data_IF_124435394509
#
_entry.id   IF_124435394509
#
_cell.length_a   1.000
_cell.length_b   1.000
_cell.length_c   1.000
_cell.angle_alpha   90.00
_cell.angle_beta   90.00
_cell.angle_gamma   90.00
#
_symmetry.space_group_name_H-M   'P 1'
#
loop_
_entity.id
_entity.type
_entity.pdbx_description
1 polymer ?
#
# COMPACT_ATOMS: atom_id res chain seq x y z
N UNK A 1 24.30 -37.24 -3.31
CA UNK A 1 22.94 -36.93 -2.94
C UNK A 1 22.43 -36.11 -3.88
N UNK A 2 21.28 -35.24 -4.76
CA UNK A 2 21.03 -34.68 -5.72
C UNK A 2 21.68 -33.16 -5.09
N UNK A 3 21.95 -32.62 -5.61
CA UNK A 3 22.25 -31.35 -5.11
C UNK A 3 20.98 -30.38 -5.68
N UNK A 4 20.31 -29.96 -4.88
CA UNK A 4 19.52 -29.20 -4.96
C UNK A 4 19.79 -27.67 -5.10
N UNK A 5 19.47 -26.49 -6.57
CA UNK A 5 19.32 -25.71 -7.05
C UNK A 5 19.18 -24.62 -5.40
N UNK A 6 20.02 -23.87 -5.04
CA UNK A 6 19.81 -22.94 -3.64
C UNK A 6 19.25 -21.55 -4.90
N UNK A 7 18.34 -21.01 -4.25
CA UNK A 7 18.09 -19.52 -4.47
C UNK A 7 18.46 -18.45 -3.93
N UNK A 8 19.08 -16.78 -4.43
CA UNK A 8 19.22 -16.15 -3.46
C UNK A 8 17.90 -15.66 -2.82
N UNK A 9 18.61 -14.97 -1.30
CA UNK A 9 17.47 -14.42 -0.64
C UNK A 9 18.07 -13.60 -0.02
N UNK A 10 17.36 -12.21 0.44
CA UNK A 10 17.90 -10.87 1.01
C UNK A 10 17.35 -11.60 2.87
N UNK A 11 18.06 -10.89 3.57
CA UNK A 11 17.68 -10.75 5.04
C UNK A 11 18.19 -9.44 5.69
N UNK A 12 17.60 -9.04 6.30
CA UNK A 12 18.26 -7.92 7.32
C UNK A 12 18.95 -8.18 8.16
N UNK A 13 20.26 -7.63 8.01
CA UNK A 13 21.35 -7.53 9.53
C UNK A 13 21.66 -6.21 9.74
N UNK A 14 22.38 -6.33 10.87
CA UNK A 14 23.00 -5.21 11.55
C UNK A 14 24.05 -4.97 11.08
N UNK A 15 24.55 -3.88 10.07
CA UNK A 15 25.44 -3.21 10.19
C UNK A 15 26.34 -3.12 11.00
N UNK A 16 27.73 -2.69 11.58
CA UNK A 16 28.84 -2.22 12.32
C UNK A 16 29.17 -0.63 12.03
N UNK A 17 28.77 -0.12 10.83
CA UNK A 17 29.18 0.89 10.10
C UNK A 17 28.04 1.93 9.55
N UNK A 18 26.50 0.77 9.22
CA UNK A 18 25.04 1.48 8.36
C UNK A 18 24.01 1.03 9.21
N UNK A 19 23.75 0.43 10.38
CA UNK A 19 22.39 0.57 10.87
C UNK A 19 22.05 -0.70 10.12
N UNK A 20 20.72 -0.83 9.77
CA UNK A 20 20.54 -2.51 9.72
C UNK A 20 20.60 -2.32 7.97
N UNK A 21 21.00 -3.41 7.33
CA UNK A 21 21.05 -3.23 5.72
C UNK A 21 21.00 -4.70 5.56
N UNK A 22 19.95 -4.87 4.10
CA UNK A 22 19.70 -6.09 3.23
C UNK A 22 21.33 -6.55 3.25
N UNK A 23 21.67 -8.64 3.49
CA UNK A 23 22.17 -9.19 3.21
C UNK A 23 21.99 -9.72 2.26
N UNK A 24 22.34 -9.67 0.76
CA UNK A 24 22.50 -11.07 0.08
C UNK A 24 23.05 -12.40 0.47
N UNK A 25 22.21 -13.38 0.43
CA UNK A 25 22.78 -14.81 0.54
C UNK A 25 22.65 -15.21 -0.66
N UNK A 26 23.65 -16.20 -1.77
CA UNK A 26 23.62 -16.79 -2.81
C UNK A 26 24.54 -17.72 -2.62
N UNK A 27 24.55 -18.65 -3.73
CA UNK A 27 25.00 -19.89 -3.72
C UNK A 27 24.88 -21.40 -3.02
N UNK A 28 26.05 -21.52 -1.95
CA UNK A 28 25.75 -21.83 -1.42
C UNK A 28 25.41 -21.80 0.12
N UNK A 29 24.71 -20.42 0.48
CA UNK A 29 24.48 -19.52 1.71
C UNK A 29 22.79 -19.43 1.22
N UNK A 30 22.39 -19.44 -0.39
CA UNK A 30 20.82 -19.55 -0.63
C UNK A 30 20.26 -20.53 0.36
N UNK A 31 18.89 -20.00 -0.59
CA UNK A 31 17.98 -20.85 0.26
C UNK A 31 17.65 -22.08 -0.72
N UNK A 32 17.15 -22.64 0.24
CA UNK A 32 16.39 -24.72 -0.49
C UNK A 32 15.27 -23.88 -0.46
N UNK A 33 14.80 -23.98 -1.94
CA UNK A 33 12.99 -24.25 -2.61
C UNK A 33 12.75 -25.75 -1.57
N UNK A 34 11.35 -25.55 -0.94
CA UNK A 34 10.67 -26.90 -0.78
C UNK A 34 9.40 -27.48 -1.63
N UNK A 35 9.17 -28.45 -2.50
CA UNK A 35 7.71 -28.87 -2.52
C UNK A 35 7.25 -29.28 -1.16
N UNK A 36 6.30 -28.74 -1.55
CA UNK A 36 5.32 -29.66 -0.01
C UNK A 36 3.83 -29.43 -0.21
N UNK A 37 3.00 -30.75 0.29
CA UNK A 37 1.51 -30.46 0.11
C UNK A 37 1.14 -29.31 0.79
N UNK A 38 1.59 -29.12 1.96
CA UNK A 38 1.07 -28.26 3.09
C UNK A 38 0.63 -26.70 2.38
N UNK A 39 0.16 -26.12 3.05
CA UNK A 39 -0.18 -24.60 2.75
C UNK A 39 0.32 -23.21 3.73
N UNK A 40 -0.23 -22.34 3.59
CA UNK A 40 -0.25 -21.18 5.24
C UNK A 40 -1.76 -21.76 5.55
N UNK A 41 -1.18 -21.80 7.01
CA UNK A 41 -2.63 -22.33 8.18
C UNK A 41 -3.31 -21.09 7.69
N UNK A 42 -5.19 -21.32 8.14
CA UNK A 42 -6.09 -19.91 8.54
C UNK A 42 -6.85 -20.60 9.69
N UNK A 43 -6.42 -21.23 10.52
CA UNK A 43 -7.11 -22.57 10.97
C UNK A 43 -7.41 -21.14 12.49
N UNK A 44 -6.25 -20.63 12.92
CA UNK A 44 -6.39 -20.11 14.17
C UNK A 44 -7.84 -18.83 13.85
N UNK A 45 -8.75 -19.20 14.66
CA UNK A 45 -9.83 -18.22 15.35
C UNK A 45 -9.34 -16.73 14.51
N UNK A 46 -10.37 -16.90 14.02
CA UNK A 46 -10.11 -14.45 14.06
C UNK A 46 -10.53 -13.43 15.26
N UNK A 47 -9.76 -12.68 15.43
CA UNK A 47 -9.61 -12.18 16.62
C UNK A 47 -11.17 -11.41 17.07
N UNK A 48 -10.97 -11.68 18.26
CA UNK A 48 -12.47 -11.81 18.72
C UNK A 48 -13.81 -12.30 18.11
N UNK A 49 -13.35 -13.31 17.46
CA UNK A 49 -14.39 -14.79 17.39
C UNK A 49 -14.65 -15.55 18.70
N UNK A 50 -15.79 -15.34 19.60
CA UNK A 50 -16.09 -16.54 20.77
C UNK A 50 -15.79 -17.83 19.97
N UNK A 51 -14.90 -18.46 20.69
CA UNK A 51 -15.09 -19.91 19.91
C UNK A 51 -16.34 -20.88 20.58
N UNK A 52 -17.18 -21.00 19.90
CA UNK A 52 -18.33 -22.02 19.91
C UNK A 52 -17.71 -23.63 20.09
N UNK A 53 -18.01 -23.97 21.90
CA UNK A 53 -17.25 -25.13 21.95
C UNK A 53 -18.03 -26.35 20.53
N UNK A 54 -17.29 -27.47 20.52
CA UNK A 54 -18.15 -28.30 19.47
C UNK A 54 -18.99 -29.20 19.62
N UNK A 55 -20.03 -28.99 20.13
CA UNK A 55 -20.98 -29.70 20.62
C UNK A 55 -22.52 -29.27 19.45
N UNK A 56 -22.25 -27.49 18.86
CA UNK A 56 -23.22 -27.28 17.81
C UNK A 56 -22.91 -27.14 16.93
N UNK A 57 -22.28 -27.91 15.83
CA UNK A 57 -22.01 -27.71 14.36
C UNK A 57 -23.68 -28.92 13.98
N UNK A 58 -24.80 -28.11 13.89
CA UNK A 58 -26.23 -28.94 13.16
C UNK A 58 -25.62 -29.23 11.98
N UNK A 59 -26.78 -29.72 11.85
CA UNK A 59 -26.66 -31.32 10.62
C UNK A 59 -26.32 -30.33 9.09
N UNK A 60 -26.62 -29.12 8.91
CA UNK A 60 -26.11 -28.57 7.54
C UNK A 60 -25.22 -28.68 7.19
N UNK A 61 -23.49 -28.20 7.97
CA UNK A 61 -22.47 -28.44 7.32
C UNK A 61 -21.69 -30.10 6.92
N UNK A 62 -22.87 -31.20 7.13
CA UNK A 62 -22.68 -32.82 6.96
C UNK A 62 -22.87 -32.81 5.32
N UNK A 63 -24.72 -32.14 5.02
CA UNK A 63 -24.75 -32.01 3.74
C UNK A 63 -24.31 -31.32 2.44
N UNK A 64 -23.16 -30.60 2.97
CA UNK A 64 -22.61 -29.75 1.75
C UNK A 64 -21.38 -30.70 1.89
N UNK A 65 -20.77 -30.81 2.12
CA UNK A 65 -19.63 -32.28 1.81
C UNK A 65 -20.06 -32.99 0.98
N UNK A 66 -20.86 -33.93 1.16
CA UNK A 66 -21.21 -34.97 0.20
C UNK A 66 -21.65 -34.89 -1.43
N UNK A 67 -22.14 -33.23 -1.92
CA UNK A 67 -22.56 -32.62 -2.62
C UNK A 67 -21.56 -32.73 -3.29
N UNK A 68 -20.13 -32.36 -3.50
CA UNK A 68 -18.56 -32.01 -4.30
C UNK A 68 -18.29 -33.82 -4.44
N UNK A 69 -17.91 -34.47 -3.48
CA UNK A 69 -17.43 -35.63 -3.78
C UNK A 69 -18.16 -36.95 -4.52
N UNK A 70 -19.32 -36.41 -5.85
CA UNK A 70 -20.09 -37.36 -6.36
C UNK A 70 -19.97 -37.30 -8.01
N UNK A 71 -19.19 -36.18 -8.01
CA UNK A 71 -19.38 -35.38 -9.92
C UNK A 71 -18.02 -35.84 -10.30
N UNK A 72 -17.35 -36.76 -10.79
CA UNK A 72 -16.21 -37.22 -11.60
C UNK A 72 -15.96 -38.58 -11.40
N UNK A 73 -16.66 -39.26 -12.54
CA UNK A 73 -15.96 -40.91 -12.82
C UNK A 73 -16.60 -40.76 -14.42
N UNK A 74 -15.44 -41.90 -15.21
CA UNK A 74 -15.88 -42.02 -16.48
C UNK A 74 -15.46 -41.11 -17.15
N UNK A 75 -14.90 -41.04 -18.87
CA UNK A 75 -14.52 -42.62 -18.90
C UNK A 75 -13.50 -42.04 -20.51
N UNK A 76 -12.27 -43.06 -20.79
CA UNK A 76 -11.28 -43.89 -21.39
C UNK A 76 -10.69 -42.83 -22.58
N UNK A 77 -9.49 -43.22 -22.79
CA UNK A 77 -8.77 -44.42 -23.94
C UNK A 77 -7.47 -45.01 -24.11
N UNK A 78 -7.25 -45.97 -23.46
CA UNK A 78 -6.15 -46.18 -24.10
C UNK A 78 -5.00 -46.32 -25.37
N UNK A 79 -4.38 -46.18 -25.89
CA UNK A 79 -3.60 -46.56 -27.04
C UNK A 79 -2.10 -47.21 -26.45
N UNK A 80 -1.91 -47.75 -26.23
CA UNK A 80 -0.66 -48.76 -26.96
C UNK A 80 0.17 -48.05 -27.71
N UNK A 81 1.57 -48.23 -28.01
CA UNK A 81 2.46 -48.85 -28.54
C UNK A 81 4.22 -49.27 -27.73
N UNK A 82 4.24 -50.87 -28.09
CA UNK A 82 6.22 -51.02 -27.67
C UNK A 82 6.48 -50.78 -28.26
N UNK A 83 8.28 -50.83 -28.09
CA UNK A 83 9.11 -49.80 -28.64
C UNK A 83 10.28 -50.53 -29.92
N UNK A 84 10.61 -49.53 -30.43
CA UNK A 84 12.12 -49.82 -31.48
C UNK A 84 13.10 -49.38 -31.44
N UNK A 85 14.15 -50.25 -31.42
CA UNK A 85 15.32 -50.24 -30.89
C UNK A 85 16.02 -49.34 -31.64
N UNK A 86 16.72 -48.21 -31.08
CA UNK A 86 17.74 -47.37 -31.75
C UNK A 86 18.89 -47.62 -30.53
N UNK A 87 20.06 -48.07 -31.11
CA UNK A 87 21.01 -48.11 -30.09
C UNK A 87 21.78 -46.39 -29.94
N UNK A 88 22.24 -46.05 -29.37
CA UNK A 88 22.71 -44.62 -28.81
C UNK A 88 23.79 -44.97 -27.78
N UNK A 89 25.38 -44.98 -28.51
CA UNK A 89 26.32 -44.84 -27.69
C UNK A 89 26.70 -44.16 -26.29
N UNK A 90 27.04 -44.44 -25.20
CA UNK A 90 27.09 -43.56 -24.02
C UNK A 90 27.60 -42.16 -23.81
N UNK A 91 26.30 -41.76 -23.73
CA UNK A 91 26.86 -40.48 -23.35
C UNK A 91 26.66 -40.15 -21.32
N UNK A 92 27.97 -39.80 -21.13
CA UNK A 92 28.26 -39.14 -19.57
C UNK A 92 27.48 -38.92 -18.59
N UNK A 93 27.81 -39.65 -17.48
CA UNK A 93 26.55 -38.94 -16.51
C UNK A 93 26.15 -37.73 -16.19
N UNK A 94 25.05 -37.31 -16.54
CA UNK A 94 24.54 -35.43 -16.29
C UNK A 94 23.84 -36.12 -14.60
N UNK A 95 24.37 -35.42 -13.64
CA UNK A 95 23.43 -35.28 -12.50
C UNK A 95 22.60 -34.25 -13.04
N UNK A 96 21.22 -34.53 -12.81
CA UNK A 96 20.16 -33.88 -12.51
C UNK A 96 19.89 -33.45 -11.13
N UNK A 97 20.48 -31.82 -11.35
CA UNK A 97 20.12 -31.02 -10.24
C UNK A 97 18.13 -31.22 -10.24
N UNK A 98 17.82 -30.79 -8.44
CA UNK A 98 16.76 -30.43 -8.39
C UNK A 98 16.08 -29.24 -8.23
N UNK A 99 15.74 -29.08 -8.70
CA UNK A 99 14.98 -26.88 -8.42
C UNK A 99 14.45 -26.95 -7.34
N UNK A 100 14.09 -28.62 -6.32
CA UNK A 100 13.16 -28.40 -5.19
C UNK A 100 13.58 -29.65 -4.37
N UNK A 101 13.63 -29.52 -3.45
CA UNK A 101 13.46 -30.54 -1.98
C UNK A 101 12.21 -30.66 -1.58
N UNK A 102 11.98 -32.33 -1.80
CA UNK A 102 10.56 -32.55 -1.63
C UNK A 102 10.50 -32.72 0.19
N UNK A 103 9.46 -32.07 0.81
CA UNK A 103 8.66 -32.69 2.32
C UNK A 103 7.54 -32.36 2.49
N UNK A 104 7.14 -33.38 2.90
CA UNK A 104 5.51 -33.30 3.23
C UNK A 104 5.38 -32.78 4.25
N UNK A 105 6.10 -32.36 5.58
CA UNK A 105 6.14 -32.08 6.51
C UNK A 105 6.80 -30.83 7.18
N UNK A 106 6.56 -29.56 7.13
CA UNK A 106 7.33 -28.15 7.62
C UNK A 106 6.10 -27.83 8.75
N UNK A 107 7.18 -27.29 9.36
CA UNK A 107 6.36 -25.76 11.06
C UNK A 107 5.69 -25.21 9.85
N UNK A 108 4.19 -25.32 10.75
CA UNK A 108 3.11 -24.66 10.63
C UNK A 108 2.94 -23.45 11.23
N UNK A 109 2.76 -22.65 9.35
CA UNK A 109 2.64 -21.13 9.74
C UNK A 109 0.98 -20.37 9.51
N UNK A 110 0.57 -19.91 10.62
CA UNK A 110 -0.42 -19.06 10.42
C UNK A 110 -0.36 -18.07 9.75
N UNK A 111 -1.19 -17.06 9.09
CA UNK A 111 -0.89 -16.14 8.43
C UNK A 111 -1.30 -14.91 9.53
N UNK A 112 -1.79 -15.09 10.44
CA UNK A 112 -1.65 -14.50 12.00
C UNK A 112 -1.09 -14.81 12.18
N UNK A 113 0.60 -15.30 12.15
CA UNK A 113 1.53 -15.43 12.52
C UNK A 113 2.24 -13.82 12.39
N UNK A 114 2.16 -13.10 11.36
CA UNK A 114 2.90 -11.82 10.50
C UNK A 114 2.67 -10.72 11.73
N UNK A 115 1.61 -10.41 12.58
CA UNK A 115 1.96 -9.25 13.38
C UNK A 115 2.99 -9.93 14.53
N UNK A 116 2.72 -10.44 14.78
CA UNK A 116 4.02 -11.10 15.82
C UNK A 116 5.76 -10.87 15.17
N UNK A 117 5.41 -11.62 13.88
CA UNK A 117 6.61 -11.63 13.73
C UNK A 117 6.94 -10.17 13.03
N UNK A 118 6.38 -9.42 12.67
CA UNK A 118 6.63 -7.82 12.84
C UNK A 118 7.10 -7.26 13.95
N UNK A 119 6.38 -7.57 14.92
CA UNK A 119 6.98 -6.85 16.45
C UNK A 119 8.41 -6.89 16.86
N UNK A 120 8.81 -8.57 16.45
CA UNK A 120 10.14 -8.97 16.55
C UNK A 120 11.03 -8.80 15.71
N UNK A 121 10.66 -7.97 14.57
CA UNK A 121 11.86 -7.82 14.06
C UNK A 121 11.65 -6.02 13.88
N UNK A 122 11.21 -5.95 14.68
CA UNK A 122 11.02 -3.89 15.10
C UNK A 122 10.13 -3.14 14.42
N UNK A 123 8.93 -4.17 13.99
CA UNK A 123 7.74 -3.30 12.84
C UNK A 123 6.61 -3.22 13.81
N UNK A 124 6.47 -2.54 15.04
CA UNK A 124 5.53 -2.56 15.93
C UNK A 124 4.02 -1.80 15.14
N UNK A 125 4.16 -0.79 14.45
CA UNK A 125 3.42 0.09 13.79
C UNK A 125 2.79 -0.67 12.82
N UNK A 126 3.44 -1.59 11.95
CA UNK A 126 2.89 -2.36 10.76
C UNK A 126 2.35 -3.66 11.52
N UNK A 127 2.59 -4.30 12.65
CA UNK A 127 2.37 -5.26 13.43
C UNK A 127 0.74 -4.69 14.04
N UNK A 128 0.81 -3.47 14.47
CA UNK A 128 -0.60 -2.90 15.08
C UNK A 128 -1.87 -2.75 14.06
N UNK A 129 -1.47 -2.28 13.07
CA UNK A 129 -2.26 -2.28 11.80
C UNK A 129 -2.51 -3.54 11.06
N UNK A 130 -1.56 -4.05 10.96
CA UNK A 130 -1.59 -5.64 10.52
C UNK A 130 -2.92 -6.62 11.53
N UNK A 131 -2.70 -6.50 12.66
CA UNK A 131 -3.83 -6.96 13.86
C UNK A 131 -5.32 -5.94 13.58
N UNK A 132 -5.27 -4.86 13.30
CA UNK A 132 -6.37 -3.74 13.22
C UNK A 132 -7.09 -4.65 11.74
N UNK A 133 -6.47 -5.20 10.73
CA UNK A 133 -6.94 -5.74 9.40
C UNK A 133 -7.45 -6.76 10.02
N UNK A 134 -7.51 -8.08 10.73
CA UNK A 134 -7.54 -9.01 11.11
C UNK A 134 -8.99 -8.66 12.08
N UNK A 135 -8.62 -8.29 13.03
CA UNK A 135 -9.71 -7.81 14.17
C UNK A 135 -10.69 -6.92 13.21
N UNK A 136 -10.83 -6.54 11.77
CA UNK A 136 -12.03 -5.74 11.00
C UNK A 136 -13.15 -6.50 10.97
N UNK A 137 -14.33 -6.46 10.58
CA UNK A 137 -15.41 -6.93 9.87
C UNK A 137 -14.67 -7.49 8.45
N UNK A 138 -15.09 -8.01 7.83
CA UNK A 138 -14.66 -8.29 6.29
C UNK A 138 -15.42 -6.76 5.77
N UNK A 139 -14.48 -6.44 4.93
CA UNK A 139 -14.70 -5.57 4.09
C UNK A 139 -13.52 -5.18 2.92
N UNK A 140 -13.81 -4.62 1.40
CA UNK A 140 -12.79 -4.82 0.23
C UNK A 140 -13.32 -3.51 -0.23
N UNK A 141 -12.06 -2.71 0.18
CA UNK A 141 -11.70 -1.22 -1.00
C UNK A 141 -11.96 -1.51 -2.14
N UNK A 142 -12.49 -0.90 -2.52
CA UNK A 142 -13.83 -0.85 -4.04
C UNK A 142 -13.05 0.25 -5.13
N UNK A 143 -11.40 0.52 -4.76
CA UNK A 143 -10.57 1.19 -5.40
C UNK A 143 -11.16 2.33 -6.08
N UNK A 144 -11.75 3.12 -5.16
CA UNK A 144 -12.25 4.45 -5.42
C UNK A 144 -11.70 5.56 -4.33
N UNK A 145 -10.77 6.37 -4.61
CA UNK A 145 -9.95 6.94 -3.83
C UNK A 145 -11.00 8.06 -2.43
N UNK A 146 -11.83 8.78 -3.36
CA UNK A 146 -12.97 9.38 -2.07
C UNK A 146 -14.21 8.97 -2.19
N UNK A 147 -14.58 7.20 -1.91
CA UNK A 147 -15.67 6.63 -1.53
C UNK A 147 -15.68 6.55 0.11
N UNK A 148 -16.93 6.28 0.82
CA UNK A 148 -16.60 6.11 2.12
C UNK A 148 -16.32 4.71 2.14
N UNK A 149 -15.37 4.92 3.63
CA UNK A 149 -14.56 3.90 3.50
C UNK A 149 -13.97 3.20 5.50
N UNK A 150 -14.13 2.30 6.16
CA UNK A 150 -13.46 2.49 7.47
C UNK A 150 -11.94 3.60 7.53
N UNK A 151 -11.70 3.77 8.27
CA UNK A 151 -10.95 5.12 8.22
C UNK A 151 -9.92 4.66 9.64
N UNK A 152 -8.44 4.68 9.68
CA UNK A 152 -7.36 4.71 10.81
C UNK A 152 -6.68 5.93 10.49
N UNK A 153 -7.45 7.07 11.75
CA UNK A 153 -6.67 8.86 11.45
C UNK A 153 -6.19 8.66 12.72
N UNK A 154 -5.54 7.80 13.71
CA UNK A 154 -5.12 7.62 15.25
C UNK A 154 -3.97 6.96 14.72
N UNK A 155 -3.40 5.99 14.47
CA UNK A 155 -2.11 4.69 14.28
C UNK A 155 -0.98 5.59 13.33
N UNK A 156 -1.19 6.45 12.29
CA UNK A 156 0.03 6.81 11.85
C UNK A 156 0.22 8.31 11.58
N UNK A 157 1.07 9.03 11.85
CA UNK A 157 1.31 10.15 12.19
C UNK A 157 2.49 11.16 11.26
N UNK A 158 2.44 12.21 10.64
CA UNK A 158 3.06 12.85 9.53
C UNK A 158 4.46 12.75 10.39
N UNK A 159 4.70 13.52 11.53
CA UNK A 159 5.96 13.21 12.57
C UNK A 159 6.82 12.09 12.47
N UNK A 160 5.72 10.69 12.86
CA UNK A 160 6.07 9.40 12.76
C UNK A 160 6.85 9.13 11.56
N UNK A 161 6.23 9.23 10.48
CA UNK A 161 6.69 9.13 8.88
C UNK A 161 7.80 9.82 8.60
N UNK A 162 8.23 11.27 9.17
CA UNK A 162 9.56 11.76 8.68
C UNK A 162 10.60 11.32 9.36
N UNK A 163 10.73 10.32 10.33
CA UNK A 163 11.87 9.51 10.99
C UNK A 163 12.44 8.52 10.08
N UNK A 164 11.77 8.00 8.90
CA UNK A 164 12.27 6.99 8.12
C UNK A 164 12.66 8.03 6.74
N UNK A 165 14.11 7.23 5.58
CA UNK A 165 14.28 7.59 4.50
C UNK A 165 14.29 9.28 4.08
N UNK A 166 13.40 9.33 2.99
CA UNK A 166 14.01 10.34 2.77
C UNK A 166 12.51 11.27 2.85
N UNK A 167 11.13 11.00 3.53
CA UNK A 167 9.85 11.24 3.81
C UNK A 167 10.15 12.56 3.88
N UNK A 168 11.28 12.93 4.98
CA UNK A 168 10.86 14.51 5.83
C UNK A 168 11.84 15.95 4.34
N UNK A 169 12.79 15.10 3.40
CA UNK A 169 12.91 15.93 2.23
C UNK A 169 12.03 15.75 1.24
N UNK A 170 11.32 15.14 1.02
CA UNK A 170 9.91 14.74 0.19
C UNK A 170 9.07 15.89 0.41
N UNK A 171 8.67 15.70 1.59
CA UNK A 171 7.66 16.64 2.60
C UNK A 171 8.15 18.03 1.96
N UNK A 172 9.70 18.59 2.27
CA UNK A 172 9.84 19.75 2.31
C UNK A 172 9.64 20.26 0.60
N UNK A 173 10.05 18.95 -0.23
CA UNK A 173 9.77 19.79 -1.53
C UNK A 173 8.41 19.80 -2.26
N UNK A 174 7.35 19.39 -1.06
CA UNK A 174 6.24 19.49 -1.43
C UNK A 174 5.36 21.15 -1.04
N UNK A 175 6.18 21.41 -0.03
CA UNK A 175 5.42 22.43 0.78
C UNK A 175 6.51 24.05 0.06
N UNK A 176 7.56 23.32 -0.40
CA UNK A 176 8.62 24.76 -0.74
C UNK A 176 8.19 24.86 -2.11
N UNK A 177 7.72 23.83 -2.93
CA UNK A 177 8.04 24.13 -4.26
C UNK A 177 6.84 23.46 -4.90
N UNK A 178 5.95 22.61 -5.04
CA UNK A 178 4.88 21.98 -5.69
C UNK A 178 3.78 22.53 -5.17
N UNK A 179 3.65 22.77 -4.36
CA UNK A 179 2.30 24.12 -3.90
C UNK A 179 2.37 24.93 -4.66
N UNK A 180 2.98 25.65 -5.00
CA UNK A 180 3.67 26.77 -6.55
C UNK A 180 3.54 26.07 -7.71
N UNK A 181 3.30 25.06 -8.31
CA UNK A 181 3.05 24.67 -9.61
C UNK A 181 1.76 25.30 -10.01
N UNK A 182 2.00 25.66 -11.08
CA UNK A 182 0.27 26.49 -12.29
C UNK A 182 -0.16 25.14 -11.89
N UNK A 183 -0.57 23.94 -12.08
CA UNK A 183 -2.01 22.79 -11.98
C UNK A 183 -2.32 23.22 -10.11
N UNK A 184 -1.55 23.04 -9.20
CA UNK A 184 -1.86 23.46 -7.97
C UNK A 184 -2.70 25.04 -7.51
N UNK A 185 -2.09 26.13 -8.30
CA UNK A 185 -2.52 27.26 -8.37
C UNK A 185 -3.94 27.37 -9.01
N UNK A 186 -3.67 26.99 -10.03
CA UNK A 186 -5.10 26.60 -10.99
C UNK A 186 -6.81 26.43 -10.25
N UNK A 187 -5.85 24.87 -9.07
CA UNK A 187 -6.96 24.18 -8.40
C UNK A 187 -6.97 24.84 -7.14
N UNK A 188 -6.35 25.69 -6.58
CA UNK A 188 -6.59 26.44 -5.54
C UNK A 188 -7.38 27.55 -6.18
N UNK A 189 -7.43 28.80 -7.19
CA UNK A 189 -8.23 29.23 -7.48
C UNK A 189 -9.71 28.93 -7.74
N UNK A 190 -9.85 27.53 -8.45
CA UNK A 190 -11.08 27.12 -8.66
C UNK A 190 -11.73 27.34 -7.20
N UNK A 191 -10.75 26.63 -6.29
CA UNK A 191 -11.54 25.91 -4.56
C UNK A 191 -12.19 27.45 -3.96
N UNK A 192 -11.18 28.29 -3.95
CA UNK A 192 -11.33 29.38 -3.06
C UNK A 192 -12.62 30.28 -4.20
N UNK A 193 -12.45 30.41 -4.98
CA UNK A 193 -13.53 30.98 -6.06
C UNK A 193 -14.61 30.77 -5.85
N UNK A 194 -14.65 29.41 -5.36
CA UNK A 194 -16.26 28.87 -5.07
C UNK A 194 -16.66 29.10 -3.74
N UNK A 195 -15.87 29.19 -2.88
CA UNK A 195 -16.19 29.10 -1.47
C UNK A 195 -16.28 31.16 -1.51
N UNK A 196 -15.81 31.80 -2.18
CA UNK A 196 -15.49 33.38 -2.03
C UNK A 196 -17.24 33.85 -2.77
N UNK A 197 -16.93 33.09 -3.71
CA UNK A 197 -18.24 33.49 -4.41
C UNK A 197 -19.37 33.33 -3.51
N UNK A 198 -19.75 31.90 -2.98
CA UNK A 198 -20.75 31.95 -1.74
C UNK A 198 -21.24 32.90 -0.83
N UNK A 199 -19.68 32.91 -0.57
CA UNK A 199 -19.96 33.89 0.83
C UNK A 199 -19.89 35.15 0.02
N UNK A 200 -19.44 35.46 -0.73
CA UNK A 200 -20.25 37.10 -1.55
C UNK A 200 -21.59 37.07 -2.08
N UNK A 201 -22.02 36.32 -2.72
CA UNK A 201 -23.12 36.16 -2.56
C UNK A 201 -24.47 36.05 -1.47
N UNK A 202 -23.91 35.23 -0.52
CA UNK A 202 -25.01 35.31 1.37
C UNK A 202 -24.72 36.91 1.56
N UNK A 203 -23.47 37.72 1.49
CA UNK A 203 -23.07 39.06 1.72
C UNK A 203 -23.35 40.29 1.44
N UNK A 204 -24.57 40.74 1.94
CA UNK A 204 -24.88 42.57 1.59
C UNK A 204 -24.08 43.44 1.09
N UNK A 205 -22.73 43.35 1.93
CA UNK A 205 -21.76 44.52 1.38
C UNK A 205 -20.19 43.65 1.41
N UNK A 206 -20.19 42.53 0.95
CA UNK A 206 -19.14 41.58 0.61
C UNK A 206 -17.78 41.66 1.81
N UNK A 207 -18.43 42.12 2.71
CA UNK A 207 -17.27 42.54 4.37
C UNK A 207 -16.76 40.83 4.63
N UNK A 208 -15.45 40.35 5.03
CA UNK A 208 -15.05 39.65 5.33
C UNK A 208 -15.21 38.32 4.76
N UNK A 209 -14.48 38.08 3.92
CA UNK A 209 -14.33 36.83 2.66
C UNK A 209 -13.51 36.43 3.05
N UNK A 210 -12.48 36.61 3.56
CA UNK A 210 -11.41 35.58 4.42
C UNK A 210 -12.19 34.36 5.12
N UNK A 211 -11.51 33.26 4.87
CA UNK A 211 -11.85 32.08 5.80
C UNK A 211 -10.21 31.53 6.46
N UNK A 212 -11.12 30.45 7.14
CA UNK A 212 -9.57 29.37 7.51
C UNK A 212 -10.72 28.26 7.59
N UNK A 213 -9.85 26.78 6.90
CA UNK A 213 -10.69 25.42 6.94
C UNK A 213 -10.42 24.85 7.97
N UNK A 214 -9.72 25.14 9.23
CA UNK A 214 -9.94 24.00 10.30
C UNK A 214 -11.52 23.51 10.46
N UNK A 215 -12.89 24.29 10.23
CA UNK A 215 -14.35 23.65 10.93
C UNK A 215 -14.17 22.57 10.06
N UNK A 216 -13.46 21.76 8.88
CA UNK A 216 -13.79 20.81 8.16
C UNK A 216 -13.51 19.78 8.11
N UNK A 217 -12.43 20.09 9.45
CA UNK A 217 -11.18 18.94 9.24
C UNK A 217 -11.74 17.43 10.07
N UNK A 218 -13.10 17.87 10.97
CA UNK A 218 -13.97 16.74 11.59
C UNK A 218 -14.51 15.59 10.87
N UNK A 219 -14.48 15.98 9.39
CA UNK A 219 -15.24 14.99 8.67
C UNK A 219 -13.53 14.70 7.27
N UNK A 220 -12.38 14.12 7.79
CA UNK A 220 -11.38 13.60 7.21
C UNK A 220 -11.20 13.62 5.50
N UNK A 221 -12.25 13.26 5.42
CA UNK A 221 -12.85 12.33 3.80
C UNK A 221 -13.25 14.02 2.70
N UNK A 222 -14.33 14.40 3.41
CA UNK A 222 -14.69 15.55 2.80
C UNK A 222 -13.91 16.60 3.14
N UNK A 223 -12.70 16.73 3.87
CA UNK A 223 -11.55 17.93 3.72
C UNK A 223 -11.20 17.75 2.74
N UNK A 224 -10.75 16.38 2.49
CA UNK A 224 -9.64 15.91 1.91
C UNK A 224 -10.05 16.46 0.28
N UNK A 225 -11.32 15.74 0.20
CA UNK A 225 -12.08 15.93 -1.49
C UNK A 225 -12.36 17.80 -1.45
N UNK A 226 -12.78 18.53 -0.78
CA UNK A 226 -13.35 19.87 -0.74
C UNK A 226 -11.28 20.77 -0.81
N UNK A 227 -10.09 20.76 -0.16
CA UNK A 227 -9.52 21.49 0.19
C UNK A 227 -8.17 20.82 -0.36
N UNK A 228 -8.10 19.92 -0.73
CA UNK A 228 -6.64 19.05 -1.42
C UNK A 228 -6.24 19.78 -2.41
N UNK A 229 -5.40 20.29 -2.56
CA UNK A 229 -4.72 20.91 -3.99
C UNK A 229 -3.25 20.33 -4.16
N UNK A 230 -2.25 19.68 -3.49
CA UNK A 230 -1.30 18.99 -3.76
C UNK A 230 -0.62 17.94 -3.61
N UNK A 231 0.01 16.66 -4.06
CA UNK A 231 0.33 15.58 -3.42
C UNK A 231 2.12 15.40 -3.72
N UNK A 232 2.34 14.93 -3.25
CA UNK A 232 3.66 14.36 -2.94
C UNK A 232 3.53 12.88 -2.55
N UNK A 233 4.04 12.03 -4.14
CA UNK A 233 4.07 10.31 -3.86
C UNK A 233 5.44 10.22 -2.78
N UNK A 234 5.24 8.89 -2.23
CA UNK A 234 6.19 8.82 -1.50
C UNK A 234 6.34 7.46 -1.60
N UNK A 235 7.65 6.77 -2.73
CA UNK A 235 7.50 5.35 -2.98
C UNK A 235 8.19 4.32 -1.86
N UNK A 236 8.36 3.60 -1.81
CA UNK A 236 8.67 2.39 -0.69
C UNK A 236 10.21 3.40 -1.18
N UNK A 237 10.76 3.32 -2.26
CA UNK A 237 12.23 3.68 -1.73
C UNK A 237 12.56 4.55 -1.03
N UNK A 238 11.91 6.08 -0.75
CA UNK A 238 11.63 6.95 -0.25
C UNK A 238 11.83 6.32 1.81
N UNK A 239 10.51 5.41 1.99
CA UNK A 239 11.12 5.03 3.13
C UNK A 239 11.66 4.01 3.66
N UNK A 240 13.20 3.87 3.04
CA UNK A 240 14.17 2.53 3.87
C UNK A 240 14.98 3.40 4.62
N UNK A 241 15.43 2.89 5.17
CA UNK A 241 16.81 3.14 5.74
C UNK A 241 18.19 2.60 5.01
N UNK A 242 18.25 3.66 4.25
CA UNK A 242 19.98 2.68 3.74
C UNK A 242 18.76 1.76 2.60
N UNK A 243 19.50 0.47 2.52
CA UNK A 243 18.56 -0.58 1.83
C UNK A 243 17.45 -1.66 2.36
N UNK A 244 17.42 -1.01 3.92
CA UNK A 244 16.46 -1.96 4.38
C UNK A 244 15.10 -1.32 4.49
N UNK A 245 13.94 -2.40 4.34
CA UNK A 245 12.73 -2.11 4.94
C UNK A 245 12.57 -1.76 6.26
N UNK A 246 11.55 -0.80 6.45
CA UNK A 246 11.31 0.12 7.73
C UNK A 246 9.84 -0.40 8.13
N UNK A 247 9.62 0.24 9.63
CA UNK A 247 8.25 0.21 9.89
C UNK A 247 7.21 0.24 9.21
N UNK A 248 7.80 1.82 8.52
CA UNK A 248 6.74 2.16 7.62
C UNK A 248 6.71 1.97 5.97
N UNK A 249 7.60 1.25 5.89
CA UNK A 249 7.38 0.37 4.68
C UNK A 249 6.79 -0.52 4.51
N UNK A 250 6.53 -1.63 5.86
CA UNK A 250 5.59 -2.44 5.94
C UNK A 250 4.10 -1.68 6.57
N UNK A 251 4.20 -1.04 6.70
CA UNK A 251 3.18 0.15 7.35
C UNK A 251 2.69 0.30 6.14
N UNK A 252 2.92 1.10 5.05
CA UNK A 252 2.05 1.94 4.00
C UNK A 252 2.81 1.52 2.74
N UNK A 253 3.49 1.13 2.79
CA UNK A 253 4.36 1.09 1.21
C UNK A 253 4.55 2.38 0.72
N UNK A 254 3.96 2.14 -0.52
CA UNK A 254 3.83 3.56 -1.34
C UNK A 254 2.65 4.45 -0.86
N UNK A 255 2.62 5.59 -0.76
CA UNK A 255 1.69 6.42 -0.25
C UNK A 255 2.02 7.64 -0.14
N UNK A 256 0.95 8.73 -0.51
CA UNK A 256 1.01 10.19 -0.62
C UNK A 256 0.86 10.93 0.47
N UNK A 257 1.95 11.73 0.89
CA UNK A 257 1.48 13.34 1.57
C UNK A 257 1.03 14.78 0.88
N UNK A 258 -0.25 14.73 1.34
CA UNK A 258 -1.17 16.15 0.86
C UNK A 258 -1.10 16.85 1.03
N UNK A 259 -1.39 18.55 0.62
CA UNK A 259 -1.28 19.77 0.96
C UNK A 259 -2.92 20.12 0.77
N UNK A 260 -3.25 20.62 1.49
CA UNK A 260 -4.83 21.44 1.42
C UNK A 260 -4.94 23.13 2.01
N UNK A 261 -6.23 23.78 1.45
CA UNK A 261 -5.87 25.11 1.59
C UNK A 261 -6.14 25.13 3.51
N UNK A 262 -5.44 26.03 3.95
CA UNK A 262 -5.46 26.17 5.43
C UNK A 262 -6.37 27.69 5.84
N UNK A 263 -5.31 28.75 5.97
CA UNK A 263 -6.15 30.21 6.24
C UNK A 263 -5.83 30.97 4.79
N UNK A 264 -6.47 31.32 4.33
CA UNK A 264 -7.74 32.23 3.29
C UNK A 264 -7.41 33.41 3.66
N UNK A 265 -6.78 34.81 3.77
CA UNK A 265 -6.80 36.14 3.74
C UNK A 265 -7.32 36.89 2.56
N UNK A 266 -8.50 37.49 2.23
CA UNK A 266 -8.77 37.91 1.37
C UNK A 266 -9.41 39.32 0.89
N UNK A 267 -8.46 40.27 0.42
CA UNK A 267 -8.88 41.50 0.32
C UNK A 267 -9.86 42.18 -1.28
N UNK A 268 -10.83 42.75 -0.98
CA UNK A 268 -11.37 43.18 -1.88
C UNK A 268 -11.50 44.77 -1.96
N UNK A 269 -11.65 45.29 -3.51
CA UNK A 269 -11.55 46.04 -3.86
C UNK A 269 -13.37 46.42 -4.31
N UNK A 270 -14.17 47.48 -4.05
CA UNK A 270 -15.62 47.47 -4.89
C UNK A 270 -15.78 48.82 -5.26
N UNK A 271 -16.53 47.97 -6.07
CA UNK A 271 -16.78 49.33 -7.47
C UNK A 271 -18.43 48.76 -7.87
N UNK A 272 -18.90 50.19 -8.38
CA UNK A 272 -20.42 50.10 -9.41
C UNK A 272 -20.12 49.91 -11.01
N UNK A 273 -20.67 48.96 -11.69
CA UNK A 273 -20.61 49.23 -13.45
C UNK A 273 -22.11 49.82 -13.48
N UNK A 274 -22.37 50.63 -14.15
CA UNK A 274 -23.45 51.44 -14.78
C UNK A 274 -23.30 51.30 -16.24
N UNK A 275 -24.73 50.72 -16.59
CA UNK A 275 -25.24 50.54 -18.08
C UNK A 275 -26.37 51.92 -18.23
N UNK A 276 -25.65 52.92 -19.18
CA UNK A 276 -26.48 54.10 -18.67
C UNK A 276 -28.05 53.73 -19.70
N UNK A 277 -27.59 52.85 -20.89
CA UNK A 277 -28.88 52.95 -22.02
C UNK A 277 -29.54 51.55 -21.22
N UNK A 278 -29.43 51.33 -20.19
CA UNK A 278 -30.77 49.80 -19.75
C UNK A 278 -30.66 50.53 -18.10
N UNK A 279 -30.16 51.57 -18.03
CA UNK A 279 -30.45 52.72 -16.60
C UNK A 279 -30.14 51.60 -15.74
N UNK A 280 -29.77 50.70 -15.46
CA UNK A 280 -29.06 49.79 -14.30
C UNK A 280 -27.38 50.01 -13.58
N UNK A 281 -27.54 49.42 -12.26
CA UNK A 281 -26.31 49.46 -11.74
C UNK A 281 -25.89 47.92 -11.09
N UNK A 282 -24.58 47.75 -10.85
CA UNK A 282 -24.19 46.40 -10.93
C UNK A 282 -22.97 46.65 -9.66
N UNK A 283 -23.34 45.93 -8.48
CA UNK A 283 -22.32 45.97 -7.16
C UNK A 283 -21.15 44.84 -7.50
N UNK A 284 -20.54 45.30 -8.22
CA UNK A 284 -19.13 44.24 -8.48
C UNK A 284 -17.61 44.14 -7.43
N UNK A 285 -16.80 43.38 -7.20
CA UNK A 285 -15.80 42.93 -6.31
C UNK A 285 -14.90 42.79 -6.98
N UNK A 286 -13.50 43.25 -7.13
CA UNK A 286 -12.49 42.49 -7.30
C UNK A 286 -11.57 41.81 -5.99
N UNK A 287 -11.22 40.52 -6.22
CA UNK A 287 -10.63 40.18 -5.12
C UNK A 287 -9.74 39.58 -5.59
N UNK A 288 -8.44 39.62 -3.90
CA UNK A 288 -7.06 38.81 -4.15
C UNK A 288 -7.38 38.15 -2.95
N UNK A 289 -7.03 36.80 -3.17
CA UNK A 289 -6.85 35.67 -2.12
C UNK A 289 -5.32 35.60 -1.85
N UNK A 290 -5.10 35.20 -0.72
CA UNK A 290 -3.80 35.49 0.42
C UNK A 290 -3.61 33.61 0.81
N UNK A 291 -2.98 32.91 0.40
CA UNK A 291 -3.18 31.99 0.73
C UNK A 291 -1.66 31.57 2.32
N UNK A 292 -1.79 31.77 3.33
CA UNK A 292 -1.25 31.94 4.13
C UNK A 292 -0.49 30.80 4.77
N UNK A 293 -1.30 29.53 4.79
CA UNK A 293 -1.25 28.27 5.78
C UNK A 293 -1.80 27.42 4.77
N UNK A 294 -1.41 26.13 5.11
CA UNK A 294 -1.48 24.76 4.03
C UNK A 294 -1.68 23.93 5.71
N UNK A 295 -3.10 23.16 5.34
CA UNK A 295 -3.06 21.81 6.02
C UNK A 295 -2.14 20.21 5.47
N UNK A 296 -1.50 19.68 6.09
CA UNK A 296 -0.71 18.57 5.67
C UNK A 296 -1.16 17.68 6.34
N UNK A 297 -1.11 16.26 5.30
CA UNK A 297 -1.31 15.10 5.98
C UNK A 297 -1.29 13.85 5.14
N UNK A 298 -0.53 12.65 5.84
CA UNK A 298 -0.39 11.71 4.73
C UNK A 298 -1.84 10.51 4.60
N UNK A 299 -2.03 9.97 3.13
CA UNK A 299 -3.32 9.39 3.32
C UNK A 299 -2.43 7.91 2.17
N UNK A 300 -3.31 6.64 2.63
CA UNK A 300 -3.45 5.52 2.43
C UNK A 300 -4.66 4.47 2.17
N UNK A 301 -4.35 4.18 1.43
CA UNK A 301 -4.95 2.72 1.54
C UNK A 301 -4.46 1.20 1.72
N UNK A 302 -4.94 0.79 2.85
CA UNK A 302 -4.59 -0.56 3.28
C UNK A 302 -5.46 -1.33 2.91
N UNK A 303 -4.87 -1.76 1.87
CA UNK A 303 -5.56 -3.15 0.66
C UNK A 303 -5.01 -4.16 0.04
N UNK A 304 -5.16 -5.60 0.37
CA UNK A 304 -4.69 -6.23 -0.10
C UNK A 304 -5.86 -7.04 -1.64
N UNK A 305 -5.86 -5.83 -2.51
CA UNK A 305 -6.39 -6.32 -3.37
C UNK A 305 -5.71 -6.58 -4.59
N UNK A 306 -5.66 -7.26 -5.17
CA UNK A 306 -4.93 -7.42 -6.52
C UNK A 306 -5.35 -6.75 -7.51
N UNK A 307 -4.60 -6.34 -8.15
CA UNK A 307 -5.07 -6.07 -9.89
C UNK A 307 -5.58 -7.36 -10.67
N UNK A 308 -6.27 -7.14 -11.85
CA UNK A 308 -7.37 -7.84 -12.53
C UNK A 308 -6.67 -8.73 -13.59
N UNK A 309 -5.02 -8.69 -13.24
CA UNK A 309 -4.41 -9.32 -14.44
C UNK A 309 -3.75 -10.71 -14.11
N UNK A 310 -4.66 -11.32 -12.63
CA UNK A 310 -4.24 -12.76 -12.52
C UNK A 310 -3.02 -12.75 -12.23
N UNK A 311 -2.11 -11.70 -11.26
CA UNK A 311 -1.29 -11.95 -10.82
C UNK A 311 -1.33 -11.19 -9.43
N UNK A 312 -1.11 -12.45 -8.28
CA UNK A 312 -1.19 -11.69 -6.19
C UNK A 312 -0.04 -10.84 -6.53
N UNK A 313 -0.08 -10.12 -5.94
CA UNK A 313 1.31 -9.08 -4.91
C UNK A 313 1.73 -9.36 -4.06
N UNK A 314 3.72 -10.45 -4.41
CA UNK A 314 4.06 -10.88 -3.01
C UNK A 314 4.39 -10.01 -2.10
N UNK A 315 4.31 -10.37 -0.91
CA UNK A 315 4.51 -9.07 0.29
C UNK A 315 5.57 -10.11 1.35
N UNK A 316 6.46 -10.98 0.63
CA UNK A 316 7.56 -11.28 1.47
C UNK A 316 7.22 -12.92 2.12
N UNK A 317 8.52 -14.01 2.23
CA UNK A 317 8.84 -15.06 2.47
C UNK A 317 9.03 -14.93 4.30
N UNK A 318 7.55 -15.11 4.78
CA UNK A 318 7.62 -15.43 6.12
C UNK A 318 7.62 -16.51 7.01
N UNK A 319 7.79 -15.91 8.38
CA UNK A 319 8.10 -17.01 9.50
C UNK A 319 7.34 -16.38 10.89
N UNK A 320 7.70 -17.17 12.01
CA UNK A 320 7.16 -16.73 12.86
C UNK A 320 8.24 -15.91 13.46
N UNK A 321 8.60 -15.57 13.39
CA UNK A 321 9.88 -14.91 13.64
C UNK A 321 10.77 -13.48 12.92
N UNK A 322 10.78 -13.65 12.22
CA UNK A 322 11.08 -12.63 10.80
C UNK A 322 10.27 -12.78 9.33
N UNK A 323 11.22 -12.20 8.17
CA UNK A 323 10.56 -12.40 7.01
C UNK A 323 11.90 -11.95 6.30
N UNK A 324 12.02 -12.65 4.73
CA UNK A 324 13.06 -12.68 3.93
C UNK A 324 12.36 -12.33 2.75
N UNK A 325 13.40 -11.71 1.83
CA UNK A 325 12.86 -11.36 0.06
C UNK A 325 13.54 -12.71 -0.65
N UNK A 326 13.22 -13.68 -1.34
CA UNK A 326 13.99 -14.39 -2.36
C UNK A 326 13.60 -13.16 -3.82
N UNK A 327 15.14 -13.60 -4.40
CA UNK A 327 15.82 -12.88 -5.05
C UNK A 327 14.66 -12.89 -6.45
N UNK A 328 14.04 -14.02 -7.30
CA UNK A 328 13.23 -13.87 -8.03
C UNK A 328 12.42 -12.47 -8.31
N UNK A 329 11.87 -12.17 -6.91
CA UNK A 329 10.79 -11.26 -6.36
C UNK A 329 11.34 -9.63 -6.53
N UNK A 330 12.74 -9.88 -6.29
CA UNK A 330 13.64 -8.48 -6.10
C UNK A 330 15.04 -8.10 -7.59
N UNK A 331 14.73 -8.90 -8.25
CA UNK A 331 15.97 -8.90 -9.25
C UNK A 331 15.52 -7.64 -9.85
N UNK A 332 14.23 -6.78 -10.39
CA UNK A 332 14.81 -6.16 -11.30
C UNK A 332 15.43 -4.79 -10.87
N UNK A 333 15.49 -4.21 -9.10
CA UNK A 333 15.69 -3.40 -8.66
C UNK A 333 17.04 -2.87 -7.62
N UNK A 334 18.09 -4.35 -7.47
CA UNK A 334 19.03 -4.30 -6.73
C UNK A 334 20.24 -4.32 -7.84
N UNK A 335 20.40 -4.80 -9.07
CA UNK A 335 21.15 -4.99 -9.89
C UNK A 335 21.99 -3.96 -10.46
N UNK A 336 21.50 -2.72 -10.16
CA UNK A 336 22.02 -1.36 -10.91
C UNK A 336 22.57 0.00 -9.45
N UNK A 337 22.41 -0.95 -8.70
CA UNK A 337 22.94 0.14 -7.58
C UNK A 337 22.24 1.30 -7.18
N UNK A 338 20.64 1.65 -7.73
CA UNK A 338 19.61 2.36 -7.91
C UNK A 338 18.72 1.64 -7.25
N UNK A 339 18.11 2.00 -6.02
CA UNK A 339 16.32 2.00 -5.71
C UNK A 339 15.79 0.66 -5.99
N UNK A 340 15.30 0.06 -4.60
CA UNK A 340 14.46 -0.94 -4.60
C UNK A 340 12.93 -0.52 -5.13
N UNK A 341 12.50 -0.72 -5.89
CA UNK A 341 11.05 -0.98 -6.20
C UNK A 341 10.08 -1.80 -5.73
N UNK A 342 9.95 -2.30 -4.52
CA UNK A 342 8.69 -3.23 -3.84
C UNK A 342 7.75 -1.99 -4.43
N UNK A 343 7.04 -2.70 -5.25
CA UNK A 343 5.49 -2.12 -5.67
C UNK A 343 4.84 -2.64 -4.35
N UNK A 344 5.23 -2.07 -3.00
CA UNK A 344 4.51 -2.34 -2.04
C UNK A 344 3.28 -1.19 -1.52
N UNK A 345 2.23 -1.34 -1.23
CA UNK A 345 1.43 -0.51 -1.11
C UNK A 345 0.38 -0.04 -2.45
N UNK A 346 -0.62 0.42 -2.20
CA UNK A 346 -1.92 0.13 -2.70
C UNK A 346 -2.43 1.89 -3.86
N UNK A 347 -1.51 2.39 -3.44
CA UNK A 347 -1.36 3.90 -4.32
C UNK A 347 -0.82 3.88 -5.62
N UNK A 348 -1.51 4.03 -6.91
CA UNK A 348 -0.96 4.39 -8.02
C UNK A 348 -0.05 5.53 -7.48
N UNK A 349 1.72 5.54 -7.84
CA UNK A 349 2.32 6.17 -8.43
C UNK A 349 2.66 6.21 -9.52
N UNK A 350 2.69 7.27 -10.20
CA UNK A 350 3.25 7.80 -11.85
C UNK A 350 4.95 7.18 -11.83
N UNK A 351 5.03 5.76 -11.37
CA UNK A 351 6.27 5.03 -11.93
C UNK A 351 5.97 4.36 -12.59
N UNK A 352 7.10 4.24 -13.48
CA UNK A 352 7.02 3.39 -14.90
C UNK A 352 6.82 1.89 -14.80
N UNK A 353 5.78 2.01 -16.00
CA UNK A 353 5.36 0.09 -15.54
C UNK A 353 6.79 -0.96 -16.27
N UNK A 354 7.38 -1.15 -15.09
CA UNK A 354 7.88 -2.32 -15.25
C UNK A 354 7.39 -3.12 -15.68
N UNK A 355 7.33 -4.01 -16.49
CA UNK A 355 6.39 -5.23 -17.47
C UNK A 355 7.29 -6.20 -16.56
N UNK A 356 6.11 -6.53 -15.32
CA UNK A 356 6.80 -8.18 -14.65
C UNK A 356 7.38 -9.15 -15.89
N UNK A 357 6.97 -9.04 -16.70
CA UNK A 357 7.22 -10.35 -17.36
C UNK A 357 8.28 -10.19 -18.20
N UNK A 358 9.87 -9.92 -17.97
CA UNK A 358 10.57 -9.90 -18.25
C UNK A 358 12.12 -10.33 -17.69
N UNK A 359 11.59 -11.01 -16.12
CA UNK A 359 12.25 -11.77 -15.15
C UNK A 359 12.39 -13.27 -15.46
N UNK A 360 13.60 -13.94 -15.63
CA UNK A 360 13.75 -15.34 -16.11
C UNK A 360 13.32 -15.84 -14.51
N UNK A 361 12.67 -16.20 -13.98
CA UNK A 361 12.20 -17.59 -12.87
C UNK A 361 10.69 -16.56 -12.18
N UNK A 362 9.71 -17.05 -12.32
CA UNK A 362 8.28 -16.94 -12.21
C UNK A 362 8.58 -16.69 -10.63
N UNK A 363 7.30 -16.35 -9.45
CA UNK A 363 6.72 -16.42 -8.49
C UNK A 363 7.22 -17.75 -7.55
N UNK A 364 8.06 -17.62 -6.88
CA UNK A 364 8.45 -18.70 -5.75
C UNK A 364 7.05 -18.73 -4.68
N UNK A 365 6.34 -19.90 -5.48
CA UNK A 365 5.18 -20.19 -4.74
C UNK A 365 5.56 -21.15 -3.70
N UNK A 366 6.72 -21.35 -3.22
CA UNK A 366 6.96 -22.35 -2.32
C UNK A 366 7.69 -21.75 -1.19
N UNK A 367 7.43 -22.92 -0.25
CA UNK A 367 8.53 -22.57 1.27
C UNK A 367 9.92 -22.84 0.81
N UNK A 368 10.76 -21.76 1.60
CA UNK A 368 12.22 -21.92 1.28
C UNK A 368 12.14 -22.53 2.71
N UNK A 369 13.83 -22.87 3.05
CA UNK A 369 14.49 -23.31 3.92
C UNK A 369 16.07 -22.23 3.65
N UNK A 370 16.59 -21.15 4.83
CA UNK A 370 17.52 -20.62 5.06
C UNK A 370 18.75 -21.54 5.55
N UNK A 371 18.88 -23.18 5.47
CA UNK A 371 19.74 -23.31 6.02
C UNK A 371 21.62 -23.19 5.18
N UNK A 372 22.26 -22.19 6.09
CA UNK A 372 23.39 -22.21 5.12
C UNK A 372 24.42 -23.46 5.52
N UNK A 373 25.36 -23.70 4.40
CA UNK A 373 26.17 -24.90 4.32
C UNK A 373 25.63 -25.89 3.84
N UNK A 374 26.44 -27.25 3.36
CA UNK A 374 26.24 -28.52 3.16
C UNK A 374 25.83 -29.86 4.27
N UNK A 375 26.51 -29.29 5.82
CA UNK A 375 26.06 -29.76 7.09
C UNK A 375 25.24 -29.45 8.03
N UNK A 376 24.74 -28.31 7.61
CA UNK A 376 23.50 -27.86 8.64
C UNK A 376 22.34 -28.59 8.23
N UNK A 377 21.75 -29.28 9.61
CA UNK A 377 20.54 -29.84 9.55
C UNK A 377 19.31 -29.17 9.68
N UNK A 378 18.36 -29.50 8.86
CA UNK A 378 16.75 -28.40 8.87
C UNK A 378 16.54 -28.42 10.31
N UNK A 379 15.96 -26.89 10.80
CA UNK A 379 15.30 -26.50 11.38
C UNK A 379 13.93 -26.01 11.41
N UNK A 380 13.08 -26.23 12.04
CA UNK A 380 11.76 -25.40 11.50
C UNK A 380 11.91 -23.83 11.67
N UNK A 381 12.63 -22.76 12.42
CA UNK A 381 12.95 -21.82 12.35
C UNK A 381 13.54 -21.30 10.99
N UNK A 382 14.04 -22.17 10.60
CA UNK A 382 14.83 -21.85 9.13
C UNK A 382 13.51 -21.89 8.02
N UNK A 383 12.10 -22.26 8.12
CA UNK A 383 11.53 -22.59 7.03
C UNK A 383 10.73 -21.46 6.84
N UNK A 384 10.51 -20.62 6.39
CA UNK A 384 9.65 -19.50 5.27
C UNK A 384 8.71 -19.97 4.63
N UNK A 385 7.31 -19.01 4.98
CA UNK A 385 6.26 -19.11 3.89
C UNK A 385 6.14 -18.27 2.74
N UNK A 386 5.66 -18.41 1.37
CA UNK A 386 6.06 -17.40 0.66
C UNK A 386 3.97 -16.33 1.02
N UNK A 387 3.95 -15.33 1.38
CA UNK A 387 2.69 -14.49 1.21
C UNK A 387 2.31 -14.26 0.38
N UNK A 388 1.35 -13.70 -0.08
CA UNK A 388 1.23 -12.66 -0.94
C UNK A 388 -0.57 -12.17 -0.99
N UNK A 389 -1.15 -11.01 -1.72
CA UNK A 389 -2.47 -10.57 -1.28
C UNK A 389 -3.37 -11.81 -1.05
N UNK A 390 -3.12 -12.69 -1.90
CA UNK A 390 -4.50 -13.76 -1.83
C UNK A 390 -4.39 -14.76 -0.98
N UNK A 391 -3.19 -14.31 -0.07
CA UNK A 391 -2.93 -15.34 0.96
C UNK A 391 -4.28 -14.57 2.06
N UNK A 392 -4.06 -12.98 2.06
CA UNK A 392 -5.19 -12.30 2.89
C UNK A 392 -6.97 -12.59 2.39
N UNK A 393 -6.58 -12.90 1.16
CA UNK A 393 -8.04 -12.69 0.38
C UNK A 393 -8.85 -14.16 1.25
N UNK A 394 -8.16 -15.04 0.69
CA UNK A 394 -8.23 -16.30 1.62
C UNK A 394 -8.54 -16.51 2.75
N UNK A 395 -7.99 -15.99 3.59
CA UNK A 395 -8.11 -15.70 5.15
C UNK A 395 -9.24 -14.66 5.14
N UNK A 396 -10.05 -13.99 4.69
CA UNK A 396 -10.57 -12.97 4.95
C UNK A 396 -12.08 -13.83 4.51
N UNK A 397 -12.11 -14.71 3.27
CA UNK A 397 -13.04 -15.11 2.73
C UNK A 397 -13.37 -16.58 3.67
N UNK A 398 -12.67 -17.42 4.53
CA UNK A 398 -12.71 -18.40 5.45
C UNK A 398 -13.23 -17.70 6.81
N UNK A 399 -13.04 -16.59 7.42
CA UNK A 399 -13.29 -16.41 8.42
C UNK A 399 -14.30 -15.09 8.23
N UNK A 400 -14.51 -14.91 7.37
CA UNK A 400 -16.30 -13.14 7.04
C UNK A 400 -15.44 -12.17 7.62
N UNK A 401 -13.87 -11.78 8.25
CA UNK A 401 -13.43 -11.00 8.85
C UNK A 401 -12.02 -10.99 7.59
N UNK A 402 -11.18 -9.39 8.23
CA UNK A 402 -9.96 -8.52 7.63
C UNK A 402 -10.81 -7.84 6.45
N UNK A 403 -10.67 -6.30 6.83
CA UNK A 403 -11.19 -5.55 6.25
C UNK A 403 -9.93 -4.37 5.75
N UNK A 404 -10.39 -4.18 4.90
CA UNK A 404 -9.49 -2.90 4.27
C UNK A 404 -9.87 -1.77 4.67
N UNK A 405 -8.95 -0.59 4.56
CA UNK A 405 -9.31 0.52 5.08
C UNK A 405 -8.53 1.77 4.94
N UNK A 406 -8.70 2.41 4.75
CA UNK A 406 -8.00 4.37 4.51
C UNK A 406 -7.53 4.50 5.77
N UNK A 407 -6.22 5.06 5.63
CA UNK A 407 -5.35 4.81 6.51
C UNK A 407 -5.00 7.02 6.61
N UNK A 408 -5.32 7.63 7.37
CA UNK A 408 -5.00 9.13 7.17
C UNK A 408 -3.92 9.46 8.45
N UNK A 409 -3.18 10.72 8.57
CA UNK A 409 -2.98 11.43 9.85
C UNK A 409 -4.27 12.68 9.88
N UNK A 410 -4.10 12.84 10.78
CA UNK A 410 -4.52 14.27 11.43
C UNK A 410 -3.67 15.29 10.80
N UNK A 411 -4.50 16.31 9.95
CA UNK A 411 -4.17 17.59 9.47
C UNK A 411 -3.15 18.17 10.14
N UNK A 412 -2.22 18.80 9.87
CA UNK A 412 -1.18 19.61 10.86
C UNK A 412 -1.19 20.99 9.72
N UNK A 413 -1.38 21.58 10.50
CA UNK A 413 -1.05 23.20 9.76
C UNK A 413 0.10 24.08 9.93
N UNK A 414 0.66 24.47 8.74
CA UNK A 414 1.84 24.75 8.25
C UNK A 414 1.55 26.47 8.01
N UNK A 415 2.33 27.26 8.35
CA UNK A 415 2.52 28.68 7.74
C UNK A 415 3.47 28.80 6.79
N UNK A 416 2.87 29.09 5.47
CA UNK A 416 3.86 28.99 3.97
C UNK A 416 5.32 30.41 4.01
N UNK A 417 6.56 30.09 4.20
CA UNK A 417 7.20 30.94 4.40
C UNK A 417 7.05 32.26 2.86
N UNK A 418 6.64 31.85 1.69
CA UNK A 418 5.97 32.44 0.30
C UNK A 418 4.82 31.84 0.61
N UNK A 419 3.87 33.44 0.93
CA UNK A 419 2.61 33.67 0.59
C UNK A 419 1.62 32.92 -0.81
N UNK A 420 0.73 31.93 -0.97
CA UNK A 420 0.06 32.03 -2.27
C UNK A 420 -0.55 32.94 -2.59
N UNK A 421 -0.52 33.95 -3.83
CA UNK A 421 -1.38 34.93 -3.77
C UNK A 421 -1.81 34.89 -5.17
N UNK A 422 -2.98 34.97 -5.14
CA UNK A 422 -4.09 34.67 -6.16
C UNK A 422 -5.18 35.74 -6.68
N UNK A 423 -5.03 36.18 -7.98
CA UNK A 423 -6.04 37.12 -8.57
C UNK A 423 -7.49 36.47 -8.60
N UNK A 424 -8.51 36.81 -7.79
CA UNK A 424 -10.17 35.79 -8.38
C UNK A 424 -10.67 36.52 -9.80
N UNK A 425 -11.33 36.01 -10.07
CA UNK A 425 -12.12 36.57 -11.12
C UNK A 425 -13.25 37.75 -10.54
N UNK A 426 -13.71 38.75 -11.31
CA UNK A 426 -14.15 39.75 -11.15
C UNK A 426 -15.95 39.32 -10.14
N UNK A 427 -16.19 39.71 -8.97
CA UNK A 427 -17.38 38.78 -8.52
C UNK A 427 -18.47 40.20 -8.94
N UNK A 428 -19.63 39.87 -9.24
CA UNK A 428 -21.04 40.86 -9.56
C UNK A 428 -21.98 40.66 -9.00
N UNK A 429 -22.80 41.15 -8.37
CA UNK A 429 -24.62 40.92 -7.66
C UNK A 429 -25.46 40.93 -9.04
N UNK A 430 -26.32 40.72 -8.93
CA UNK A 430 -27.30 41.24 -10.17
C UNK A 430 -27.11 42.72 -9.87
N UNK A 431 -28.07 42.72 -11.61
CA UNK A 431 -28.05 44.38 -11.71
C UNK A 431 -29.34 45.24 -10.85
N UNK A 432 -29.34 46.16 -10.84
CA UNK A 432 -30.19 46.42 -9.92
C UNK A 432 -30.93 48.09 -10.70
N UNK A 433 -31.60 48.69 -10.94
CA UNK A 433 -32.54 49.96 -11.68
C UNK A 433 -31.43 50.82 -10.92
N UNK A 434 -31.08 51.83 -11.26
CA UNK A 434 -30.70 53.03 -11.15
C UNK A 434 -31.69 54.30 -10.33
#
# INVERSE_FOLDING_TARGET
>A
MAEVKKIPYYTMKRSIFRGKVWKENDGLEGAVPINTPQKISYNRCAPGQVVLKPTERSKEQRMAQQTEAGGKRSLTEVKNNKPSSGETKPSKPYTLERDAEDKEKLPEFDLQDIPLAMDKIGWPTAAKIAKRWFASPKHIYNDQPNSVQPIDDTTVTLKWAFKYGSVAEKFNELIEEKIHSEKAIAGTKQKILKHVKNKFDDSSSAANLSFDTSPWIGDIRQFHIDWQIQFQAISTSNTLDGMSLTDLTATLGNFNIYAAIGRVEVAVEKFYRYDDTARTQTFCAEATATITSVYTYLKDNYSFNDKNDGNSQYLGHWNKNDMILSYSAVVSDLVDGKKIHTNMGSTPITETKINWDYLPGGQIDKPVDKRTGIVRKFMEKDVYWPVYNSSYSEWREKHGRGGDFMIYSRPEIHKLKKPIIIKLDTLCKPSEPM
#
